data_IF_600207815654
#
_entry.id   IF_600207815654
#
_cell.length_a   1.000
_cell.length_b   1.000
_cell.length_c   1.000
_cell.angle_alpha   90.00
_cell.angle_beta   90.00
_cell.angle_gamma   90.00
#
_symmetry.space_group_name_H-M   'P 1'
#
loop_
_entity.id
_entity.type
_entity.pdbx_description
1 polymer ?
#
# COMPACT_ATOMS: atom_id res chain seq x y z
N UNK A 1 -7.63 15.83 5.87
CA UNK A 1 -6.50 16.15 5.30
C UNK A 1 -6.09 14.74 5.64
N UNK A 2 -5.89 13.90 4.71
CA UNK A 2 -4.47 12.31 4.90
C UNK A 2 -3.37 12.54 4.80
N UNK A 3 -2.54 12.12 5.31
CA UNK A 3 -1.39 11.79 4.98
C UNK A 3 -0.70 10.40 5.08
N UNK A 4 0.01 10.42 3.88
CA UNK A 4 0.85 8.73 3.49
C UNK A 4 2.38 9.05 3.97
N UNK A 5 2.17 8.10 4.86
CA UNK A 5 3.93 7.76 5.14
C UNK A 5 4.60 6.40 4.69
N UNK A 6 5.35 6.74 3.89
CA UNK A 6 6.17 4.91 3.67
C UNK A 6 6.80 4.83 4.87
N UNK A 7 6.60 3.68 5.39
CA UNK A 7 7.65 3.12 6.80
C UNK A 7 8.21 1.59 6.31
N UNK A 8 7.76 1.12 5.06
CA UNK A 8 8.72 0.49 4.51
C UNK A 8 8.81 0.12 3.07
N UNK A 9 10.16 0.22 2.35
CA UNK A 9 10.59 0.09 0.99
C UNK A 9 11.89 -0.04 0.77
N UNK A 10 12.35 -0.96 -0.17
CA UNK A 10 14.05 -0.75 -0.35
C UNK A 10 14.51 0.34 -0.59
N UNK A 11 14.16 1.44 -0.36
CA UNK A 11 14.47 2.45 -0.31
C UNK A 11 14.39 3.06 1.16
N UNK A 12 15.39 4.43 2.00
CA UNK A 12 15.10 5.20 2.52
C UNK A 12 15.87 6.29 2.37
N UNK A 13 15.26 7.25 3.22
CA UNK A 13 15.88 8.92 3.22
C UNK A 13 17.01 8.77 3.53
N UNK A 14 18.31 9.36 2.85
CA UNK A 14 19.51 9.18 3.35
C UNK A 14 20.00 10.22 4.43
N UNK A 15 20.79 9.62 5.13
CA UNK A 15 21.30 10.19 6.28
C UNK A 15 20.23 10.41 7.41
N UNK A 16 19.67 9.43 7.52
CA UNK A 16 18.91 8.94 8.40
C UNK A 16 19.46 7.52 8.78
N UNK A 17 18.73 7.44 10.31
CA UNK A 17 18.19 5.86 10.87
C UNK A 17 17.58 4.73 10.34
N UNK A 18 16.93 5.12 9.39
CA UNK A 18 15.71 4.73 8.51
C UNK A 18 16.42 3.22 7.75
N UNK A 19 15.63 2.08 7.61
CA UNK A 19 16.62 1.23 6.70
C UNK A 19 15.43 0.57 5.77
N UNK A 20 15.87 0.53 4.37
CA UNK A 20 15.66 0.37 3.32
C UNK A 20 15.42 -1.22 3.31
N UNK A 21 14.73 -2.17 3.04
CA UNK A 21 14.82 -3.53 2.74
C UNK A 21 13.47 -3.81 1.63
N UNK A 22 13.69 -5.25 1.23
CA UNK A 22 12.38 -5.80 0.48
C UNK A 22 11.42 -5.64 0.91
N UNK A 23 10.06 -5.19 0.31
CA UNK A 23 8.69 -5.20 0.89
C UNK A 23 8.34 -3.78 0.76
N UNK A 24 6.67 -3.91 0.67
CA UNK A 24 6.16 -2.63 1.25
C UNK A 24 5.58 -2.33 2.94
N UNK A 25 4.99 -1.25 3.05
CA UNK A 25 4.04 -0.40 3.74
C UNK A 25 4.02 0.69 3.58
N UNK A 26 2.74 1.23 4.69
CA UNK A 26 2.76 3.10 4.53
C UNK A 26 2.13 2.69 5.81
N UNK A 27 2.10 4.07 6.23
CA UNK A 27 0.82 5.03 7.38
C UNK A 27 0.07 5.93 7.00
N UNK A 28 -1.31 5.40 6.60
CA UNK A 28 -2.06 6.55 6.46
C UNK A 28 -2.82 7.11 7.70
N UNK A 29 -2.77 8.42 7.92
CA UNK A 29 -3.55 8.71 8.86
C UNK A 29 -4.48 9.90 8.15
N UNK A 30 -5.51 9.67 8.91
CA UNK A 30 -7.08 10.65 8.21
C UNK A 30 -7.94 10.94 9.51
N UNK A 31 -8.44 12.16 9.80
CA UNK A 31 -9.39 12.38 10.68
C UNK A 31 -8.95 12.04 11.85
N UNK A 32 -7.44 12.04 12.55
CA UNK A 32 -7.52 11.24 13.59
C UNK A 32 -7.27 9.79 13.88
N UNK A 33 -7.08 9.05 13.01
CA UNK A 33 -7.04 7.58 12.68
C UNK A 33 -5.75 7.11 11.61
N UNK A 34 -5.48 6.20 12.38
CA UNK A 34 -4.27 5.39 11.98
C UNK A 34 -4.37 4.28 11.08
N UNK A 35 -4.07 4.32 9.78
CA UNK A 35 -4.33 2.56 9.37
C UNK A 35 -2.68 2.40 8.55
N UNK A 36 -2.36 0.72 9.04
CA UNK A 36 -1.14 0.42 8.65
C UNK A 36 -1.81 -0.32 7.45
N UNK A 37 -1.13 0.01 6.32
CA UNK A 37 -1.24 -0.61 4.95
C UNK A 37 -0.11 -1.41 4.30
N UNK A 38 -0.62 -2.93 4.45
CA UNK A 38 0.88 -3.90 4.08
C UNK A 38 1.58 -3.88 5.36
N UNK A 39 2.75 -4.60 5.45
CA UNK A 39 4.09 -4.73 6.67
C UNK A 39 4.98 -4.94 6.12
N UNK A 40 5.04 -5.18 5.13
CA UNK A 40 6.36 -5.53 4.41
C UNK A 40 7.03 -7.37 4.79
N UNK A 41 8.10 -7.25 4.53
CA UNK A 41 8.83 -8.52 4.56
C UNK A 41 9.53 -9.05 5.96
N UNK A 42 10.12 -8.24 6.71
CA UNK A 42 10.83 -8.13 8.12
C UNK A 42 10.28 -7.39 9.15
N UNK A 43 9.58 -7.91 10.33
CA UNK A 43 8.65 -6.81 11.19
C UNK A 43 10.11 -6.41 12.03
N UNK A 44 10.67 -6.82 12.45
CA UNK A 44 12.21 -5.77 13.19
C UNK A 44 12.75 -4.61 11.95
N UNK A 45 12.59 -4.51 10.98
CA UNK A 45 12.54 -3.15 10.20
C UNK A 45 11.84 -2.39 10.25
N UNK A 46 10.09 -3.05 9.86
CA UNK A 46 8.98 -2.31 10.09
C UNK A 46 9.02 -1.79 11.56
N UNK A 47 9.44 -2.02 12.64
CA UNK A 47 9.06 -2.04 14.17
C UNK A 47 10.51 -0.66 14.14
N UNK A 48 11.72 -0.80 13.49
CA UNK A 48 12.95 0.04 13.65
C UNK A 48 12.20 1.37 13.07
N UNK A 49 11.85 1.10 11.63
CA UNK A 49 11.43 2.87 10.87
C UNK A 49 10.55 3.11 11.46
N UNK A 50 9.34 2.65 12.25
CA UNK A 50 8.39 2.81 12.65
C UNK A 50 8.93 3.94 14.25
N UNK A 51 9.85 2.98 14.60
CA UNK A 51 9.87 3.66 16.64
C UNK A 51 11.12 4.98 15.58
N UNK A 52 11.89 5.42 14.52
CA UNK A 52 12.75 6.28 14.55
C UNK A 52 11.03 7.48 13.65
N UNK A 53 10.25 6.82 12.85
CA UNK A 53 9.24 7.83 12.62
C UNK A 53 8.22 7.84 14.04
N UNK A 54 8.48 7.97 14.98
CA UNK A 54 7.70 8.27 16.52
C UNK A 54 6.08 7.10 16.16
N UNK A 55 6.15 6.43 15.30
CA UNK A 55 4.53 5.90 15.38
C UNK A 55 4.91 4.44 16.66
N UNK A 56 3.93 4.31 17.47
CA UNK A 56 3.97 3.64 18.05
C UNK A 56 2.85 1.88 17.74
N UNK A 57 3.18 0.85 17.79
CA UNK A 57 2.73 0.10 16.70
C UNK A 57 1.24 0.21 17.90
N UNK A 58 1.09 0.13 19.11
CA UNK A 58 -0.53 0.16 19.42
C UNK A 58 -1.07 1.61 19.26
N UNK A 59 -0.45 2.82 18.27
CA UNK A 59 -1.06 3.80 17.66
C UNK A 59 -1.98 3.78 16.57
N UNK A 60 -1.89 2.17 15.69
CA UNK A 60 -2.60 1.98 14.85
C UNK A 60 -3.69 1.35 14.68
N UNK A 61 -5.07 1.95 14.25
CA UNK A 61 -6.46 1.79 14.88
C UNK A 61 -6.27 0.41 13.91
N UNK A 62 -6.48 0.46 12.63
CA UNK A 62 -6.81 -0.44 11.51
C UNK A 62 -5.39 -1.11 10.95
N UNK A 63 -5.45 -2.46 10.65
CA UNK A 63 -4.47 -3.36 10.02
C UNK A 63 -5.17 -3.39 8.58
N UNK A 64 -4.59 -2.74 6.79
CA UNK A 64 -5.17 -3.64 5.63
C UNK A 64 -4.11 -4.38 5.25
N UNK A 65 -4.16 -5.04 4.65
CA UNK A 65 -3.40 -6.08 3.64
C UNK A 65 -3.57 -5.97 2.56
N UNK A 66 -3.32 -5.87 1.30
CA UNK A 66 -3.41 -5.82 -0.44
C UNK A 66 -3.38 -7.06 -0.53
N UNK A 67 -2.17 -8.14 -0.56
CA UNK A 67 -2.40 -9.27 -0.86
C UNK A 67 -1.45 -10.43 -0.56
N UNK A 68 -1.53 -11.71 -0.77
CA UNK A 68 -0.87 -12.75 0.19
C UNK A 68 0.38 -12.91 -0.44
N UNK A 69 1.24 -11.85 -0.28
CA UNK A 69 2.49 -11.91 -0.94
C UNK A 69 3.67 -11.55 0.37
N UNK A 70 4.71 -12.36 0.36
CA UNK A 70 6.00 -12.33 1.75
C UNK A 70 6.24 -10.77 1.54
N UNK A 71 6.24 -9.63 0.09
CA UNK A 71 7.09 -8.35 0.46
C UNK A 71 5.67 -7.39 1.22
N UNK A 72 4.57 -8.02 1.59
CA UNK A 72 3.29 -7.18 1.73
C UNK A 72 2.85 -7.79 3.48
N UNK A 73 2.51 -8.83 3.84
CA UNK A 73 1.99 -9.56 4.95
C UNK A 73 3.00 -10.32 5.94
N UNK A 74 4.30 -10.58 5.64
CA UNK A 74 4.87 -11.30 6.08
C UNK A 74 5.77 -10.83 7.62
N UNK A 75 5.40 -9.73 7.47
CA UNK A 75 5.94 -8.61 8.99
C UNK A 75 4.93 -8.91 9.77
N UNK A 76 3.72 -9.60 9.41
CA UNK A 76 2.30 -9.07 10.15
C UNK A 76 2.22 -9.80 11.84
N UNK A 77 2.79 -11.07 11.56
CA UNK A 77 3.03 -11.54 13.23
C UNK A 77 3.80 -11.00 14.08
N UNK A 78 5.38 -10.61 13.81
CA UNK A 78 5.92 -10.03 14.43
C UNK A 78 6.08 -7.90 14.69
N UNK A 79 4.66 -7.58 14.25
CA UNK A 79 4.01 -6.29 14.52
C UNK A 79 2.86 -6.45 15.67
N UNK A 80 2.05 -7.92 15.13
CA UNK A 80 1.33 -7.95 16.42
C UNK A 80 1.74 -8.55 17.61
N UNK A 81 3.21 -9.20 18.07
CA UNK A 81 4.09 -9.22 19.04
C UNK A 81 4.18 -7.83 19.43
N UNK A 82 4.69 -7.10 19.02
CA UNK A 82 5.03 -5.93 19.39
C UNK A 82 3.90 -4.92 20.13
N UNK A 83 2.45 -5.41 19.86
CA UNK A 83 1.14 -4.50 20.18
C UNK A 83 1.12 -5.04 21.73
N UNK A 84 0.12 -4.51 22.32
CA UNK A 84 -0.66 -5.38 23.42
C UNK A 84 -2.16 -4.83 23.11
N UNK A 85 -2.82 -4.46 22.16
CA UNK A 85 -4.29 -4.08 22.11
C UNK A 85 -4.51 -5.00 20.65
N UNK A 86 -5.68 -5.49 21.07
CA UNK A 86 -6.31 -6.15 19.84
C UNK A 86 -6.43 -5.05 18.41
N UNK A 87 -6.17 -5.35 17.26
CA UNK A 87 -6.23 -5.01 15.96
C UNK A 87 -7.03 -5.02 15.04
N UNK A 88 -7.93 -4.35 14.44
CA UNK A 88 -9.66 -5.10 13.36
C UNK A 88 -7.94 -4.89 12.13
N UNK A 89 -8.52 -6.51 11.28
CA UNK A 89 -7.62 -6.65 10.08
C UNK A 89 -8.51 -6.85 9.04
N UNK A 90 -8.53 -6.12 7.83
CA UNK A 90 -8.72 -6.36 6.42
C UNK A 90 -7.97 -7.16 5.88
N UNK A 91 -8.30 -8.38 5.30
CA UNK A 91 -7.05 -9.31 4.38
C UNK A 91 -7.95 -10.06 3.62
N UNK A 92 -7.06 -10.42 2.51
CA UNK A 92 -7.70 -11.53 1.44
C UNK A 92 -7.71 -12.88 2.35
N UNK A 93 -8.87 -14.00 2.61
CA UNK A 93 -9.53 -14.54 3.36
C UNK A 93 -8.48 -15.49 3.25
N UNK A 94 -7.21 -15.92 2.48
CA UNK A 94 -6.21 -16.98 2.17
C UNK A 94 -5.06 -16.51 3.43
N UNK A 95 -5.26 -15.54 3.59
CA UNK A 95 -4.43 -15.23 4.81
C UNK A 95 -5.16 -15.44 6.42
N UNK A 96 -6.27 -15.66 6.07
CA UNK A 96 -7.28 -15.98 7.27
C UNK A 96 -6.69 -17.46 7.17
N UNK A 97 -7.28 -18.25 6.74
CA UNK A 97 -7.00 -19.55 6.55
C UNK A 97 -5.83 -20.32 6.91
N UNK A 98 -4.30 -19.38 6.49
CA UNK A 98 -3.51 -19.90 6.62
C UNK A 98 -2.76 -20.54 5.50
N UNK A 99 -1.63 -19.93 4.87
CA UNK A 99 -1.05 -20.23 3.43
C UNK A 99 -0.50 -21.41 3.45
N UNK A 100 -0.55 -22.50 3.54
CA UNK A 100 0.11 -23.35 3.39
C UNK A 100 1.43 -23.57 2.40
N UNK A 101 3.00 -22.96 2.84
CA UNK A 101 4.17 -23.45 2.67
C UNK A 101 4.93 -22.10 2.09
N UNK A 102 4.07 -20.74 2.07
CA UNK A 102 4.67 -19.46 1.35
C UNK A 102 5.45 -18.83 3.00
N UNK A 103 5.24 -19.07 3.66
CA UNK A 103 6.00 -18.82 5.20
C UNK A 103 6.44 -19.78 5.81
N UNK A 104 6.57 -20.93 5.61
CA UNK A 104 6.97 -22.25 6.93
C UNK A 104 5.88 -22.68 7.23
N UNK A 105 5.05 -21.43 8.27
CA UNK A 105 4.01 -22.05 8.86
C UNK A 105 2.86 -20.89 8.55
N UNK A 106 1.55 -22.22 9.41
CA UNK A 106 0.20 -21.34 9.30
C UNK A 106 0.11 -19.30 9.52
N UNK A 107 -0.49 -18.78 9.42
CA UNK A 107 -0.92 -17.63 8.93
C UNK A 107 -0.47 -16.78 10.46
N UNK A 108 -1.31 -16.74 11.39
CA UNK A 108 -1.14 -15.62 12.21
C UNK A 108 -0.72 -16.94 13.53
N UNK A 109 0.30 -16.74 14.56
CA UNK A 109 0.35 -17.70 15.25
C UNK A 109 -0.77 -18.06 16.35
N UNK A 110 -1.25 -18.69 17.12
CA UNK A 110 -1.94 -18.91 18.23
C UNK A 110 -1.82 -17.88 19.36
N UNK A 111 -1.05 -17.19 19.40
CA UNK A 111 -0.39 -16.58 20.52
C UNK A 111 -0.96 -15.13 20.10
N UNK A 112 -0.88 -14.58 18.51
CA UNK A 112 -1.47 -13.75 18.33
C UNK A 112 -2.58 -13.67 17.72
N UNK A 113 -3.26 -14.68 17.51
CA UNK A 113 -5.13 -14.90 17.30
C UNK A 113 -6.01 -13.86 18.26
N UNK A 114 -5.45 -14.12 19.40
CA UNK A 114 -6.53 -13.09 20.03
C UNK A 114 -6.14 -11.79 20.14
N UNK A 115 -4.93 -11.17 18.99
CA UNK A 115 -4.98 -9.88 19.12
C UNK A 115 -5.71 -9.07 17.55
N UNK A 116 -5.67 -10.26 16.61
CA UNK A 116 -5.79 -10.07 15.29
C UNK A 116 -7.50 -10.50 15.44
N UNK A 117 -7.98 -9.16 15.13
CA UNK A 117 -9.36 -9.25 14.67
C UNK A 117 -9.89 -8.84 13.30
N UNK A 118 -9.84 -10.58 12.70
CA UNK A 118 -10.13 -10.26 11.24
C UNK A 118 -11.71 -9.72 10.63
N UNK A 119 -11.59 -8.71 10.10
CA UNK A 119 -12.96 -8.36 9.57
C UNK A 119 -13.67 -8.70 8.22
N UNK A 120 -14.99 -9.22 8.01
CA UNK A 120 -15.53 -9.78 7.08
C UNK A 120 -15.98 -8.37 6.35
N UNK A 121 -15.60 -8.01 4.79
CA UNK A 121 -16.21 -7.30 4.11
C UNK A 121 -16.06 -7.61 3.15
N UNK A 122 -17.26 -6.99 1.93
CA UNK A 122 -17.70 -7.49 0.58
C UNK A 122 -17.91 -5.65 -0.11
N UNK A 123 -17.14 -6.16 -1.38
CA UNK A 123 -16.58 -5.11 -1.96
C UNK A 123 -16.19 -3.37 -1.45
N UNK A 124 -16.49 -2.43 -1.72
CA UNK A 124 -15.49 -1.33 -0.90
C UNK A 124 -15.89 -0.77 0.75
N UNK A 125 -15.03 -0.86 1.56
CA UNK A 125 -15.48 -0.59 2.69
C UNK A 125 -14.38 0.78 2.85
N UNK A 126 -14.92 1.52 4.11
CA UNK A 126 -14.53 2.46 4.73
C UNK A 126 -13.65 2.02 5.88
N UNK A 127 -12.67 1.62 5.94
CA UNK A 127 -11.86 1.41 6.81
C UNK A 127 -11.14 2.24 8.18
N UNK A 128 -11.24 3.56 7.81
CA UNK A 128 -10.89 4.77 8.85
C UNK A 128 -11.33 5.89 7.65
N UNK A 129 -11.66 7.38 8.25
CA UNK A 129 -12.26 8.35 7.40
C UNK A 129 -11.89 8.43 6.54
N UNK A 130 -12.47 8.40 5.41
CA UNK A 130 -11.91 8.70 3.72
C UNK A 130 -11.14 7.76 3.56
N UNK A 131 -10.71 7.07 4.22
CA UNK A 131 -9.76 5.72 3.34
C UNK A 131 -10.43 4.64 3.15
N UNK A 132 -10.67 4.29 1.81
CA UNK A 132 -11.29 3.08 1.31
C UNK A 132 -10.38 1.76 0.95
N UNK A 133 -10.84 0.74 1.49
CA UNK A 133 -10.13 -0.62 0.68
C UNK A 133 -11.19 -0.82 -0.28
N UNK A 134 -10.35 -1.32 -1.36
CA UNK A 134 -11.28 -1.86 -2.46
C UNK A 134 -11.78 -3.32 -2.83
N UNK A 135 -12.84 -3.76 -3.18
CA UNK A 135 -12.99 -5.10 -3.56
C UNK A 135 -11.50 -5.70 -3.84
N UNK A 136 -11.35 -6.88 -3.80
CA UNK A 136 -10.19 -8.12 -4.42
C UNK A 136 -10.62 -8.30 -5.90
N UNK A 137 -9.80 -7.26 -6.31
CA UNK A 137 -9.48 -7.81 -7.75
C UNK A 137 -8.97 -8.80 -8.17
N UNK A 138 -9.62 -9.64 -8.76
CA UNK A 138 -8.59 -11.43 -9.05
C UNK A 138 -7.62 -10.53 -10.21
N UNK A 139 -6.79 -11.46 -10.18
CA UNK A 139 -5.60 -11.43 -12.23
C UNK A 139 -5.10 -12.39 -11.94
N UNK A 140 -4.56 -12.68 -13.03
CA UNK A 140 -3.98 -14.28 -13.28
C UNK A 140 -3.32 -14.90 -12.49
N UNK A 141 -4.05 -16.63 -12.23
CA UNK A 141 -3.92 -17.57 -11.73
C UNK A 141 -3.98 -17.66 -10.30
N UNK A 142 -5.38 -16.61 -10.36
CA UNK A 142 -6.07 -16.92 -8.81
C UNK A 142 -5.72 -16.02 -7.73
N UNK A 143 -4.70 -15.49 -7.77
CA UNK A 143 -4.52 -14.34 -6.87
C UNK A 143 -5.49 -13.12 -7.06
N UNK A 144 -5.20 -12.47 -5.69
CA UNK A 144 -6.14 -11.42 -5.97
C UNK A 144 -5.37 -9.98 -5.56
N UNK A 145 -5.65 -8.70 -5.32
CA UNK A 145 -5.13 -7.84 -4.62
C UNK A 145 -6.28 -6.73 -4.73
N UNK A 146 -6.01 -5.65 -3.30
CA UNK A 146 -6.55 -5.01 -2.97
C UNK A 146 -5.87 -3.75 -2.74
N UNK A 147 -6.55 -2.38 -3.12
CA UNK A 147 -5.95 -1.46 -2.62
C UNK A 147 -6.20 -0.29 -2.11
N UNK A 148 -5.87 1.00 -1.56
CA UNK A 148 -6.92 2.26 -0.82
C UNK A 148 -7.15 3.33 -1.77
N UNK A 149 -8.38 3.63 -1.81
CA UNK A 149 -8.76 4.69 -2.30
C UNK A 149 -9.22 5.97 -1.08
N UNK A 150 -8.32 6.88 -0.95
CA UNK A 150 -8.55 7.86 -0.31
C UNK A 150 -9.57 9.15 -1.09
N UNK A 151 -10.25 9.61 -0.22
CA UNK A 151 -11.62 10.39 -0.86
C UNK A 151 -11.42 11.75 -0.40
N UNK A 152 -10.40 12.79 -1.05
CA UNK A 152 -10.29 13.97 -0.70
C UNK A 152 -10.29 14.95 -1.69
N UNK A 153 -9.55 15.66 -2.02
CA UNK A 153 -9.41 16.82 -2.83
C UNK A 153 -9.79 15.96 -4.64
N UNK A 154 -7.91 15.83 -4.52
CA UNK A 154 -7.75 15.24 -5.46
C UNK A 154 -8.55 13.34 -5.18
N UNK A 155 -8.13 12.46 -5.72
CA UNK A 155 -9.04 10.87 -5.16
C UNK A 155 -7.24 10.59 -5.35
N UNK A 156 -6.95 9.67 -4.46
CA UNK A 156 -5.76 9.31 -4.51
C UNK A 156 -5.88 7.63 -4.10
N UNK A 157 -4.82 7.14 -4.71
CA UNK A 157 -4.50 5.34 -4.93
C UNK A 157 -3.61 5.37 -4.08
N UNK A 158 -3.48 4.18 -3.39
CA UNK A 158 -2.13 3.73 -2.30
C UNK A 158 -2.42 2.13 -2.98
N UNK A 159 -1.72 1.79 -3.83
CA UNK A 159 -1.51 0.55 -4.16
C UNK A 159 -0.07 -0.34 -3.35
N UNK A 160 -0.10 -1.55 -3.02
CA UNK A 160 0.75 -2.43 -2.52
C UNK A 160 1.58 -3.20 -3.23
N UNK A 161 1.36 -3.66 -4.17
CA UNK A 161 2.09 -4.25 -5.69
C UNK A 161 1.87 -3.55 -7.19
N UNK A 162 0.46 -3.44 -7.24
CA UNK A 162 -0.14 -3.08 -8.22
C UNK A 162 -0.23 -4.10 -9.36
N UNK A 163 -0.38 -5.48 -9.01
CA UNK A 163 -0.37 -6.54 -10.12
C UNK A 163 -1.41 -6.53 -11.26
N UNK A 164 -2.70 -5.31 -10.50
CA UNK A 164 -3.42 -5.54 -11.81
C UNK A 164 -3.42 -4.64 -12.82
N UNK A 165 -2.32 -3.81 -12.25
CA UNK A 165 -2.08 -2.37 -13.44
C UNK A 165 -2.78 -1.38 -13.12
N UNK A 166 -2.20 -0.32 -13.47
CA UNK A 166 -2.88 0.86 -13.14
C UNK A 166 -4.36 1.11 -13.82
N UNK A 167 -4.22 0.77 -14.95
CA UNK A 167 -5.68 1.14 -15.53
C UNK A 167 -6.48 0.20 -15.09
N UNK A 168 -6.78 -0.89 -14.58
CA UNK A 168 -7.81 -1.31 -13.74
C UNK A 168 -7.71 -1.23 -12.39
N UNK A 169 -6.90 -0.60 -11.59
CA UNK A 169 -7.05 0.09 -10.31
C UNK A 169 -7.94 1.77 -10.51
N UNK A 170 -7.41 2.21 -11.64
CA UNK A 170 -7.86 3.24 -11.40
C UNK A 170 -9.37 3.68 -12.04
N UNK A 171 -9.58 2.49 -12.96
CA UNK A 171 -10.82 2.21 -13.53
C UNK A 171 -11.94 1.69 -12.39
N UNK A 172 -11.26 0.97 -11.88
CA UNK A 172 -12.02 0.57 -10.16
C UNK A 172 -12.45 1.46 -9.78
N UNK A 173 -11.59 2.55 -9.29
CA UNK A 173 -11.73 3.67 -8.45
C UNK A 173 -12.50 4.53 -8.79
N UNK A 174 -12.19 4.86 -10.36
CA UNK A 174 -13.16 6.08 -11.06
C UNK A 174 -14.64 5.12 -11.00
N UNK A 175 -15.26 4.20 -11.29
CA UNK A 175 -16.39 3.64 -11.29
C UNK A 175 -16.93 4.02 -10.12
N UNK A 176 -16.45 3.43 -9.00
CA UNK A 176 -16.88 3.97 -7.46
C UNK A 176 -17.10 5.16 -6.64
N UNK A 177 -15.93 5.96 -6.77
CA UNK A 177 -15.90 7.42 -6.71
C UNK A 177 -16.81 8.32 -8.04
N UNK A 178 -17.09 7.86 -9.17
CA UNK A 178 -17.26 8.58 -9.62
C UNK A 178 -16.83 10.15 -10.24
N UNK A 179 -15.44 10.36 -10.46
CA UNK A 179 -14.50 10.76 -10.29
C UNK A 179 -13.14 10.16 -10.76
N UNK A 180 -12.10 10.87 -11.31
CA UNK A 180 -10.72 10.64 -11.50
C UNK A 180 -9.80 11.02 -10.80
N UNK A 181 -8.76 9.57 -10.54
CA UNK A 181 -7.78 9.49 -9.41
C UNK A 181 -6.59 10.85 -10.46
N UNK A 182 -6.21 12.03 -9.17
CA UNK A 182 -5.12 12.51 -9.37
C UNK A 182 -4.02 12.43 -8.81
N UNK A 183 -3.56 11.51 -7.99
CA UNK A 183 -2.42 10.76 -6.99
C UNK A 183 -2.80 9.07 -6.99
N UNK A 184 -1.69 9.05 -7.50
CA UNK A 184 -1.42 7.51 -7.29
C UNK A 184 0.22 7.42 -6.67
N UNK A 185 0.35 6.51 -5.54
CA UNK A 185 1.04 6.01 -4.54
C UNK A 185 1.49 4.68 -4.55
N UNK A 186 2.34 4.13 -4.34
CA UNK A 186 2.95 2.63 -3.97
C UNK A 186 3.55 1.62 -5.04
N UNK A 187 3.21 1.44 -5.71
CA UNK A 187 3.80 0.00 -6.54
C UNK A 187 3.02 -0.05 -8.08
N UNK A 188 3.62 -0.15 -9.08
CA UNK A 188 2.80 -0.75 -9.90
C UNK A 188 4.46 -2.27 -10.39
N UNK A 189 3.89 -3.23 -10.62
CA UNK A 189 4.60 -3.62 -11.11
C UNK A 189 5.48 -3.58 -11.89
N UNK A 190 6.32 -3.52 -12.16
CA UNK A 190 7.19 -3.09 -13.48
C UNK A 190 8.37 -4.03 -13.38
N UNK A 191 8.87 -5.15 -13.63
CA UNK A 191 9.40 -5.86 -13.85
C UNK A 191 10.52 -5.39 -14.82
N UNK A 192 12.32 -5.19 -14.75
CA UNK A 192 13.33 -5.17 -15.40
C UNK A 192 12.90 -5.35 -17.14
N UNK A 193 12.26 -7.04 -17.28
CA UNK A 193 12.00 -7.33 -18.74
C UNK A 193 10.71 -6.53 -19.29
N UNK A 194 9.73 -5.92 -18.72
CA UNK A 194 8.84 -5.62 -19.15
C UNK A 194 8.74 -4.08 -19.41
N UNK A 195 9.66 -3.48 -20.93
CA UNK A 195 9.07 -2.50 -21.34
C UNK A 195 8.47 -1.73 -22.23
N UNK A 196 7.84 -3.15 -22.59
CA UNK A 196 6.47 -2.59 -23.19
C UNK A 196 5.25 -2.27 -22.62
N UNK A 197 5.39 -2.95 -21.08
CA UNK A 197 3.97 -2.70 -20.26
C UNK A 197 3.78 -1.38 -19.51
N UNK A 198 5.53 -0.77 -19.53
CA UNK A 198 5.82 0.69 -18.99
C UNK A 198 5.73 1.50 -20.11
N UNK A 199 5.32 1.60 -21.69
CA UNK A 199 5.17 2.73 -21.91
C UNK A 199 3.01 2.08 -21.84
N UNK A 200 2.59 1.22 -21.81
CA UNK A 200 1.08 1.43 -21.86
C UNK A 200 0.93 2.00 -20.56
N UNK A 201 1.61 1.33 -19.49
CA UNK A 201 1.36 2.04 -17.88
C UNK A 201 1.42 3.61 -18.04
N UNK A 202 2.32 4.44 -18.23
CA UNK A 202 2.74 5.39 -19.03
C UNK A 202 1.33 6.12 -19.92
N UNK A 203 0.93 5.54 -20.66
CA UNK A 203 -0.31 6.09 -21.11
C UNK A 203 -1.48 5.61 -20.53
N UNK A 204 -1.81 4.93 -20.11
CA UNK A 204 -2.78 4.79 -19.06
C UNK A 204 -2.76 5.73 -17.94
N UNK A 205 -1.87 6.14 -17.20
CA UNK A 205 -1.75 6.92 -16.41
C UNK A 205 -2.27 7.95 -16.32
N UNK A 206 -1.77 8.73 -17.99
CA UNK A 206 -1.83 9.96 -18.74
C UNK A 206 -3.20 9.98 -19.11
N UNK A 207 -3.82 8.99 -19.68
CA UNK A 207 -5.68 9.00 -20.31
C UNK A 207 -5.93 9.05 -19.27
N UNK A 208 -6.19 8.97 -18.24
CA UNK A 208 -6.63 8.41 -16.67
C UNK A 208 -6.89 9.57 -15.95
N UNK A 209 -5.64 10.73 -16.51
CA UNK A 209 -5.84 12.00 -15.32
C UNK A 209 -4.91 12.07 -14.00
N UNK A 210 -4.13 10.71 -13.73
CA UNK A 210 -2.96 11.25 -13.01
C UNK A 210 -1.90 11.98 -13.17
N UNK A 211 -1.83 12.60 -11.60
CA UNK A 211 -1.09 13.99 -12.74
C UNK A 211 -0.03 14.24 -11.20
N UNK A 212 -0.10 13.43 -10.19
CA UNK A 212 1.24 13.15 -9.41
C UNK A 212 1.50 11.76 -9.10
N UNK A 213 2.42 10.95 -8.76
CA UNK A 213 3.15 9.75 -9.47
C UNK A 213 4.50 9.18 -8.32
N UNK A 214 4.09 8.59 -6.92
CA UNK A 214 5.22 8.31 -6.30
C UNK A 214 5.45 6.83 -5.92
N UNK A 215 6.26 6.54 -6.64
CA UNK A 215 6.45 4.95 -7.08
C UNK A 215 7.47 4.29 -6.00
N UNK A 216 7.31 3.24 -5.87
CA UNK A 216 8.57 2.45 -5.22
C UNK A 216 9.05 1.18 -5.57
N UNK A 217 9.34 0.00 -4.51
CA UNK A 217 10.01 -0.93 -4.96
C UNK A 217 10.13 -2.06 -6.08
N UNK A 218 8.32 -2.05 -6.38
CA UNK A 218 8.11 -3.10 -7.23
C UNK A 218 7.80 -2.53 -8.77
N UNK A 219 8.74 -1.43 -8.67
CA UNK A 219 8.75 -0.65 -9.85
C UNK A 219 10.08 -0.78 -9.83
N UNK A 220 10.92 -1.35 -10.59
CA UNK A 220 12.30 -1.67 -11.26
C UNK A 220 12.95 -0.13 -11.62
N UNK A 221 13.96 0.01 -11.40
CA UNK A 221 14.91 1.28 -12.00
C UNK A 221 14.48 1.52 -13.27
N UNK A 222 14.62 0.70 -14.08
CA UNK A 222 14.23 0.80 -15.45
C UNK A 222 13.29 0.74 -15.72
N UNK A 223 12.18 0.47 -15.05
CA UNK A 223 10.37 0.86 -15.45
C UNK A 223 10.24 2.14 -15.01
N UNK A 224 11.22 2.51 -14.10
CA UNK A 224 11.13 3.83 -13.18
C UNK A 224 11.67 4.98 -14.48
N UNK A 225 12.65 4.67 -15.08
CA UNK A 225 13.45 5.32 -16.21
C UNK A 225 12.25 5.36 -17.07
N UNK A 226 11.42 3.98 -17.83
CA UNK A 226 10.59 4.32 -18.77
C UNK A 226 9.30 4.56 -18.37
N UNK A 227 8.83 4.83 -17.63
CA UNK A 227 7.69 5.86 -17.05
C UNK A 227 7.87 7.53 -17.14
N UNK A 228 9.42 7.65 -16.60
CA UNK A 228 9.63 9.19 -16.65
C UNK A 228 9.97 9.76 -18.22
N UNK A 229 10.67 8.78 -18.54
CA UNK A 229 10.84 8.95 -20.41
C UNK A 229 9.29 9.80 -21.43
N UNK A 230 7.92 8.77 -21.02
CA UNK A 230 6.54 9.20 -21.09
C UNK A 230 6.25 10.46 -20.51
N UNK A 231 6.10 10.35 -18.78
CA UNK A 231 5.51 11.26 -18.22
C UNK A 231 6.46 12.17 -18.00
N UNK A 232 7.39 12.45 -17.79
CA UNK A 232 8.67 13.16 -17.95
C UNK A 232 9.33 13.35 -16.09
N UNK A 233 10.41 13.84 -16.15
CA UNK A 233 10.81 13.35 -15.00
C UNK A 233 10.52 14.12 -13.33
N UNK A 234 9.54 14.84 -13.47
CA UNK A 234 9.00 15.98 -12.70
C UNK A 234 7.19 15.33 -12.31
N UNK A 235 6.90 14.29 -13.35
CA UNK A 235 5.63 13.58 -13.21
C UNK A 235 5.95 12.27 -12.36
N UNK A 236 7.01 11.71 -12.33
CA UNK A 236 7.42 10.63 -11.90
C UNK A 236 8.24 10.54 -10.40
N UNK A 237 8.03 10.57 -9.39
CA UNK A 237 8.98 10.56 -8.26
C UNK A 237 8.93 9.40 -7.31
N UNK A 238 9.96 8.97 -6.47
CA UNK A 238 10.05 7.55 -5.81
C UNK A 238 9.44 8.06 -4.66
N UNK A 239 9.29 7.39 -3.91
CA UNK A 239 8.40 7.26 -2.66
C UNK A 239 9.58 6.10 -1.88
N UNK A 240 10.08 6.43 -0.91
CA UNK A 240 10.98 6.12 0.22
C UNK A 240 10.63 5.99 1.73
N UNK A 241 11.06 5.10 2.60
CA UNK A 241 11.00 5.16 4.31
C UNK A 241 11.47 6.17 3.95
N UNK A 242 10.52 6.59 5.11
CA UNK A 242 10.47 8.54 5.98
C UNK A 242 9.81 9.48 4.93
N UNK A 243 9.81 9.29 4.02
CA UNK A 243 8.59 10.21 3.10
C UNK A 243 7.51 10.30 3.29
N UNK A 244 6.68 11.33 3.41
CA UNK A 244 5.52 11.98 3.83
C UNK A 244 4.55 12.77 2.63
N UNK A 245 3.67 12.25 2.07
CA UNK A 245 2.61 13.03 1.21
C UNK A 245 1.56 13.59 2.10
N UNK A 246 0.93 14.36 1.90
CA UNK A 246 0.22 15.03 2.21
C UNK A 246 -1.15 15.05 1.16
N UNK A 247 -2.24 14.75 1.71
CA UNK A 247 -3.30 14.52 0.41
C UNK A 247 -4.50 15.35 0.98
N UNK A 248 -4.50 16.67 0.78
CA UNK A 248 -5.18 17.58 1.05
C UNK A 248 -7.18 16.97 0.71
N UNK A 249 -7.81 17.07 1.59
CA UNK A 249 -9.23 17.65 1.52
C UNK A 249 -10.34 18.79 0.89
N UNK A 250 -11.09 18.46 0.43
CA UNK A 250 -11.90 19.48 -0.84
C UNK A 250 -12.16 20.68 0.86
N UNK A 251 -11.36 21.95 0.27
CA UNK A 251 -12.08 23.08 1.39
C UNK A 251 -14.01 23.29 1.02
N UNK A 252 -14.64 22.84 1.91
CA UNK A 252 -15.51 23.39 1.83
C UNK A 252 -15.72 24.66 1.41
N UNK A 253 -16.39 25.64 0.36
CA UNK A 253 -16.64 26.74 -0.07
C UNK A 253 -17.83 26.79 0.72
#
# INVERSE_FOLDING_TARGET
MAVIRCVYDEGAIEDTPLIGAKGTAFVIESEGKRLLFDTGLRHRYLLHNMEHLEIQPDSIDVIAISQVHPDNCRALNGFLDARTQPVPIYCPAELREGVKGLFGKKGISEENSQKAQFQDFSGWTEVIPKVWLSPAMEYTNGYSEMFLAIASRKLAIVSGRGVAGPDGILAAAEKRFERKAGVFVGSILLAKKMKQEAARYASDLETMGVTDIYLNHCTSPEGMTQLRVKLGLKGVKEFYVGQTLEVRSRQKG
#
